data_IF_474511028073
#
_entry.id   IF_474511028073
#
_cell.length_a   1.000
_cell.length_b   1.000
_cell.length_c   1.000
_cell.angle_alpha   90.00
_cell.angle_beta   90.00
_cell.angle_gamma   90.00
#
_symmetry.space_group_name_H-M   'P 1'
#
loop_
_entity.id
_entity.type
_entity.pdbx_description
1 polymer ?
#
# COMPACT_ATOMS: atom_id res chain seq x y z
N UNK A 1 7.29 -10.99 -12.65
CA UNK A 1 6.84 -11.12 -10.99
C UNK A 1 5.62 -11.24 -11.05
N UNK A 2 4.91 -11.95 -10.72
CA UNK A 2 3.67 -12.83 -10.98
C UNK A 2 2.83 -11.21 -9.92
N UNK A 3 1.08 -11.33 -10.10
CA UNK A 3 1.08 -10.33 -10.15
C UNK A 3 0.25 -10.33 -8.11
N UNK A 4 0.40 -11.29 -7.69
CA UNK A 4 -0.09 -11.34 -6.49
C UNK A 4 1.04 -10.94 -5.40
N UNK A 5 3.02 -11.65 -6.31
CA UNK A 5 3.80 -10.60 -5.78
C UNK A 5 4.19 -9.23 -5.97
N UNK A 6 3.36 -8.94 -6.85
CA UNK A 6 3.22 -7.57 -6.95
C UNK A 6 2.30 -6.62 -6.08
N UNK A 7 0.99 -7.31 -5.46
CA UNK A 7 0.58 -6.64 -4.86
C UNK A 7 0.60 -7.23 -3.39
N UNK A 8 1.59 -8.17 -2.79
CA UNK A 8 2.15 -8.36 -1.41
C UNK A 8 3.29 -7.47 -1.74
N UNK A 9 3.78 -7.17 -2.39
CA UNK A 9 4.93 -5.97 -2.59
C UNK A 9 4.39 -4.52 -2.25
N UNK A 10 3.14 -4.49 -3.21
CA UNK A 10 2.64 -3.10 -2.69
C UNK A 10 1.96 -2.67 -1.53
N UNK A 11 1.49 -3.63 -0.94
CA UNK A 11 0.25 -4.20 0.46
C UNK A 11 1.61 -3.55 1.20
N UNK A 12 3.01 -4.20 1.71
CA UNK A 12 3.97 -4.22 2.27
C UNK A 12 4.69 -2.50 2.48
N UNK A 13 4.76 -2.24 1.06
CA UNK A 13 5.76 -0.84 0.84
C UNK A 13 4.99 0.39 1.56
N UNK A 14 3.38 -0.08 0.76
CA UNK A 14 2.50 1.02 1.91
C UNK A 14 2.32 1.01 3.39
N UNK A 15 2.47 -0.14 3.81
CA UNK A 15 2.38 -0.49 5.48
C UNK A 15 3.33 -0.18 5.74
N UNK A 16 4.81 0.03 5.20
CA UNK A 16 5.94 0.68 5.62
C UNK A 16 5.70 2.16 5.75
N UNK A 17 5.41 2.79 4.68
CA UNK A 17 5.57 4.56 4.59
C UNK A 17 4.36 5.11 5.52
N UNK A 18 3.16 4.53 5.40
CA UNK A 18 2.12 5.21 6.49
C UNK A 18 2.32 4.75 7.46
N UNK A 19 2.56 3.39 7.92
CA UNK A 19 2.18 2.87 9.38
C UNK A 19 3.66 2.70 10.23
N UNK A 20 4.52 2.30 9.56
CA UNK A 20 5.99 2.24 10.35
C UNK A 20 6.23 3.61 10.62
N UNK A 21 6.99 3.23 12.10
CA UNK A 21 7.88 4.55 12.55
C UNK A 21 8.89 4.91 12.33
N UNK A 22 9.90 3.38 10.77
CA UNK A 22 10.76 4.48 10.17
C UNK A 22 10.82 5.50 9.07
N UNK A 23 9.65 5.45 8.50
CA UNK A 23 9.00 6.44 7.91
C UNK A 23 8.15 7.32 8.98
N UNK A 24 8.44 7.60 10.06
CA UNK A 24 7.50 8.76 10.93
C UNK A 24 8.19 10.42 10.49
N UNK A 25 9.45 10.46 10.11
CA UNK A 25 10.57 11.77 10.41
C UNK A 25 9.70 12.03 8.92
N UNK A 26 9.52 11.53 8.12
CA UNK A 26 9.62 11.21 6.69
C UNK A 26 7.98 12.09 6.38
N UNK A 27 6.86 11.33 7.00
CA UNK A 27 5.55 11.45 6.88
C UNK A 27 5.65 13.35 7.92
N UNK A 28 6.09 13.19 9.22
CA UNK A 28 6.07 14.59 9.82
C UNK A 28 7.05 15.64 8.90
N UNK A 29 8.05 15.44 8.77
CA UNK A 29 8.00 16.95 7.71
C UNK A 29 7.42 17.07 6.04
N UNK A 30 6.82 16.03 5.97
CA UNK A 30 5.92 16.25 4.93
C UNK A 30 4.30 17.18 4.94
N UNK A 31 3.83 16.71 6.30
CA UNK A 31 3.07 17.06 7.20
C UNK A 31 3.22 18.65 7.25
N UNK A 32 4.44 19.15 7.85
CA UNK A 32 5.13 20.63 8.00
C UNK A 32 5.72 21.37 6.66
N UNK A 33 6.00 20.58 5.73
CA UNK A 33 6.08 21.28 4.24
C UNK A 33 5.16 21.39 3.39
N UNK A 34 4.50 20.61 3.22
CA UNK A 34 3.59 20.32 1.68
C UNK A 34 2.49 20.83 2.79
N UNK A 35 1.71 21.63 1.27
CA UNK A 35 0.14 22.06 1.67
C UNK A 35 -0.36 20.80 1.29
N UNK A 36 -1.89 20.89 1.85
CA UNK A 36 -2.65 19.67 1.54
C UNK A 36 -2.75 20.16 -0.25
N UNK A 37 -2.78 19.20 -0.90
CA UNK A 37 -3.51 17.90 -0.72
C UNK A 37 -2.58 16.84 -0.95
N UNK A 38 -1.05 17.48 -0.68
CA UNK A 38 0.16 17.07 -0.81
C UNK A 38 0.82 15.82 -0.02
N UNK A 39 0.21 15.77 1.45
CA UNK A 39 0.38 15.46 2.17
C UNK A 39 0.17 14.18 2.68
N UNK A 40 -1.33 13.90 1.54
CA UNK A 40 -2.20 13.06 1.62
C UNK A 40 -1.45 11.67 0.99
N UNK A 41 -0.38 11.83 -0.30
CA UNK A 41 0.31 10.89 -0.76
C UNK A 41 1.34 10.16 -0.11
N UNK A 42 1.72 10.33 1.49
CA UNK A 42 2.25 9.71 2.01
C UNK A 42 1.85 9.17 3.38
N UNK A 43 0.42 9.27 3.58
CA UNK A 43 -0.13 10.00 5.14
C UNK A 43 -1.74 8.46 4.17
N UNK A 44 -1.89 8.75 3.24
CA UNK A 44 -3.00 7.67 2.79
C UNK A 44 -2.90 6.21 1.85
N UNK A 45 -3.12 5.61 2.46
CA UNK A 45 -2.60 4.14 2.00
C UNK A 45 -3.24 3.87 0.60
N UNK A 46 -4.35 4.37 0.47
CA UNK A 46 -4.50 4.71 -0.99
C UNK A 46 -3.85 5.16 -2.04
N UNK A 47 -3.56 6.18 -1.61
CA UNK A 47 -2.55 7.62 -2.57
C UNK A 47 -1.13 6.33 -2.38
N UNK A 48 -0.52 6.36 -1.32
CA UNK A 48 0.35 5.98 -1.31
C UNK A 48 0.70 4.24 -2.05
N UNK A 49 -0.25 3.80 -2.01
CA UNK A 49 -0.50 2.27 -2.52
C UNK A 49 -0.39 2.50 -4.28
N UNK A 50 -1.30 3.23 -4.67
CA UNK A 50 -1.43 3.58 -5.94
C UNK A 50 0.08 4.68 -6.89
N UNK A 51 1.00 4.76 -6.23
CA UNK A 51 2.07 5.76 -6.59
C UNK A 51 2.79 4.01 -6.62
N UNK A 52 2.80 3.50 -5.68
CA UNK A 52 4.05 2.46 -5.78
C UNK A 52 3.11 1.57 -6.97
N UNK A 53 2.13 1.33 -6.77
CA UNK A 53 1.41 0.32 -7.84
C UNK A 53 1.82 0.80 -9.47
N UNK A 54 1.36 1.99 -9.63
CA UNK A 54 2.05 2.93 -10.82
C UNK A 54 3.84 2.86 -10.95
N UNK A 55 4.62 2.95 -9.84
CA UNK A 55 5.72 2.60 -10.30
C UNK A 55 6.35 1.25 -10.36
N UNK A 56 5.72 0.08 -10.03
CA UNK A 56 5.71 -1.07 -10.13
C UNK A 56 5.42 -1.75 -11.80
N UNK A 57 4.33 -0.58 -12.18
CA UNK A 57 3.65 -0.69 -13.89
C UNK A 57 4.62 -0.27 -14.71
N UNK A 58 5.01 0.70 -14.43
CA UNK A 58 6.22 1.41 -15.16
C UNK A 58 7.26 0.51 -15.25
N UNK A 59 8.54 0.08 -14.32
CA UNK A 59 9.10 -1.15 -14.38
C UNK A 59 9.14 -2.76 -14.83
N UNK A 60 7.51 -2.50 -14.88
CA UNK A 60 7.12 -4.48 -15.25
C UNK A 60 6.81 -3.73 -16.56
N UNK A 61 6.49 -2.76 -17.06
CA UNK A 61 5.50 -2.49 -18.61
C UNK A 61 5.99 -1.61 -19.46
N UNK A 62 6.36 -1.27 -20.73
CA UNK A 62 6.95 -0.10 -21.34
C UNK A 62 5.54 0.68 -21.63
N UNK A 63 4.50 0.10 -20.88
CA UNK A 63 3.00 0.77 -21.31
C UNK A 63 2.49 1.83 -20.14
N UNK A 64 2.77 2.87 -20.46
CA UNK A 64 2.16 3.90 -19.43
C UNK A 64 0.86 4.03 -19.38
N UNK A 65 -0.11 3.84 -19.89
CA UNK A 65 -1.23 3.98 -20.26
C UNK A 65 -1.85 2.09 -19.42
N UNK A 66 -0.72 1.21 -18.92
CA UNK A 66 -1.13 0.41 -18.60
C UNK A 66 -0.73 -0.03 -17.26
N UNK A 67 0.13 1.16 -16.78
CA UNK A 67 0.55 1.26 -15.49
C UNK A 67 -0.31 1.85 -14.71
N UNK A 68 -1.15 2.75 -15.34
CA UNK A 68 -2.32 3.71 -14.28
C UNK A 68 -3.13 2.52 -13.70
N UNK A 69 -3.42 1.63 -14.76
CA UNK A 69 -4.77 1.04 -14.27
C UNK A 69 -4.30 -0.24 -13.56
N UNK A 70 -2.93 -0.68 -13.94
CA UNK A 70 -2.27 -2.01 -13.21
C UNK A 70 -1.88 -1.71 -11.90
N UNK A 71 -1.81 -0.33 -11.62
CA UNK A 71 -1.19 0.82 -10.45
C UNK A 71 -2.21 0.75 -9.31
N UNK A 72 -3.51 1.55 -9.92
CA UNK A 72 -4.87 1.28 -9.06
C UNK A 72 -5.62 -0.80 -8.96
N UNK A 73 -5.20 -1.08 -9.92
CA UNK A 73 -6.00 -2.70 -9.66
C UNK A 73 -4.82 -3.17 -8.37
N UNK A 74 -3.56 -2.76 -8.96
CA UNK A 74 -2.91 -3.43 -7.32
C UNK A 74 -2.83 -2.51 -6.22
N UNK A 75 -3.12 -1.45 -6.36
CA UNK A 75 -3.23 -1.10 -5.04
C UNK A 75 -4.83 -1.50 -3.91
N UNK A 76 -5.58 -1.75 -5.08
CA UNK A 76 -7.26 -2.12 -4.27
C UNK A 76 -6.45 -3.44 -4.11
N UNK A 77 -5.94 -4.56 -4.84
CA UNK A 77 -5.59 -5.67 -3.91
C UNK A 77 -4.84 -6.09 -2.82
N UNK A 78 -3.62 -4.80 -2.49
CA UNK A 78 -2.88 -4.80 -1.77
C UNK A 78 -4.00 -4.18 -0.53
N UNK A 79 -5.19 -3.49 -0.30
CA UNK A 79 -6.12 -3.42 0.72
C UNK A 79 -6.79 -5.13 0.61
N UNK A 80 -7.26 -5.41 -0.26
CA UNK A 80 -8.13 -6.29 0.25
C UNK A 80 -7.66 -7.73 0.24
N UNK A 81 -6.06 -7.77 0.30
CA UNK A 81 -4.99 -8.46 1.29
C UNK A 81 -4.81 -8.43 2.75
N UNK A 82 -4.72 -7.34 2.71
CA UNK A 82 -4.89 -6.55 4.07
C UNK A 82 -5.66 -6.76 5.06
N UNK A 83 -6.77 -6.80 4.57
CA UNK A 83 -8.01 -7.09 5.01
C UNK A 83 -8.34 -8.33 5.32
N UNK A 84 -8.62 -9.43 4.36
CA UNK A 84 -7.97 -10.85 4.61
C UNK A 84 -7.31 -10.83 5.70
N UNK A 85 -5.83 -10.89 6.27
CA UNK A 85 -4.80 -11.27 6.94
C UNK A 85 -5.51 -10.65 8.42
N UNK A 86 -5.94 -9.43 8.53
CA UNK A 86 -6.43 -9.01 9.72
C UNK A 86 -7.61 -9.82 9.99
N UNK A 87 -8.39 -10.25 9.11
CA UNK A 87 -9.22 -11.33 9.31
C UNK A 87 -9.22 -12.85 9.88
N UNK A 88 -8.26 -12.82 9.04
CA UNK A 88 -7.26 -14.30 9.45
C UNK A 88 -6.93 -14.21 10.89
N UNK A 89 -6.67 -13.32 11.35
CA UNK A 89 -6.07 -13.01 12.83
C UNK A 89 -6.76 -13.44 13.01
N UNK A 90 -7.91 -12.66 13.32
CA UNK A 90 -9.06 -12.53 14.29
C UNK A 90 -9.54 -13.86 14.41
N UNK A 91 -9.67 -14.75 13.46
CA UNK A 91 -10.22 -16.21 13.45
C UNK A 91 -9.01 -17.40 13.66
N UNK A 92 -7.46 -16.87 13.98
CA UNK A 92 -6.82 -17.42 14.40
C UNK A 92 -6.54 -17.80 16.00
N UNK A 93 -7.55 -17.07 16.67
CA UNK A 93 -7.38 -17.24 18.10
C UNK A 93 -8.38 -18.44 18.72
N UNK A 94 -7.44 -19.76 19.56
CA UNK A 94 -8.09 -20.68 19.86
C UNK A 94 -9.49 -20.20 20.73
N UNK A 95 -10.38 -20.62 20.39
CA UNK A 95 -11.59 -20.47 21.12
C UNK A 95 -11.32 -20.98 23.16
N UNK A 96 -11.36 -20.13 23.70
CA UNK A 96 -11.02 -20.80 25.24
C UNK A 96 -12.10 -21.59 25.46
N UNK A 97 -11.35 -22.66 25.89
CA UNK A 97 -11.55 -23.91 26.22
C UNK A 97 -12.48 -24.43 27.18
N UNK A 98 -13.40 -24.59 27.39
CA UNK A 98 -14.92 -24.36 28.30
C UNK A 98 -14.24 -25.02 29.88
#
# INVERSE_FOLDING_TARGET
MSLMAAALTNAHATTIITESDLFEPVRAAARERLPEPWCDLLTCGVCTGTWIGLAQGLLHSRQPARALTYGLAVACLGRAVRALLALAETYAEPSPSP
#
